data_IF_113826112490
#
_entry.id   IF_113826112490
#
_cell.length_a   1.000
_cell.length_b   1.000
_cell.length_c   1.000
_cell.angle_alpha   90.00
_cell.angle_beta   90.00
_cell.angle_gamma   90.00
#
_symmetry.space_group_name_H-M   'P 1'
#
loop_
_entity.id
_entity.type
_entity.pdbx_description
1 polymer ?
#
# COMPACT_ATOMS: atom_id res chain seq x y z
N UNK A 1 -3.96 -12.55 -36.22
CA UNK A 1 -2.73 -11.85 -35.67
C UNK A 1 -3.06 -11.45 -34.50
N UNK A 2 -2.00 -11.01 -33.76
CA UNK A 2 -2.02 -10.44 -32.79
C UNK A 2 -1.04 -8.86 -32.37
N UNK A 3 -1.17 -7.90 -32.44
CA UNK A 3 -0.60 -6.74 -32.66
C UNK A 3 0.26 -7.03 -31.96
N UNK A 4 1.54 -6.86 -31.84
CA UNK A 4 2.60 -6.72 -31.02
C UNK A 4 2.55 -5.78 -29.67
N UNK A 5 2.50 -5.40 -28.52
CA UNK A 5 2.87 -4.80 -27.72
C UNK A 5 3.89 -4.02 -27.57
N UNK A 6 4.19 -2.97 -27.50
CA UNK A 6 5.28 -1.96 -27.34
C UNK A 6 6.05 -2.66 -26.34
N UNK A 7 7.80 -2.72 -26.64
CA UNK A 7 8.66 -3.06 -25.11
C UNK A 7 8.63 -1.84 -24.21
N UNK A 8 8.93 -2.08 -22.90
CA UNK A 8 8.70 -1.16 -21.98
C UNK A 8 10.12 -1.39 -20.99
N UNK A 9 10.49 -0.59 -20.35
CA UNK A 9 11.59 -0.67 -19.42
C UNK A 9 12.13 -2.04 -18.62
N UNK A 10 10.90 -3.08 -18.50
CA UNK A 10 11.15 -4.25 -18.44
C UNK A 10 12.25 -4.99 -19.37
N UNK A 11 12.03 -4.90 -20.52
CA UNK A 11 13.16 -5.75 -21.61
C UNK A 11 14.18 -5.70 -21.00
N UNK A 12 14.59 -4.21 -20.66
CA UNK A 12 16.40 -3.85 -20.11
C UNK A 12 16.06 -4.42 -18.59
N UNK A 13 15.28 -4.15 -17.55
CA UNK A 13 15.36 -4.58 -16.24
C UNK A 13 15.53 -6.78 -16.31
N UNK A 14 14.83 -7.21 -17.59
CA UNK A 14 14.65 -8.88 -17.28
C UNK A 14 16.17 -8.91 -18.05
N UNK A 15 16.82 -7.86 -19.27
CA UNK A 15 18.00 -8.70 -19.52
C UNK A 15 19.37 -8.50 -18.42
N UNK A 16 19.07 -7.30 -17.82
CA UNK A 16 19.47 -7.07 -16.63
C UNK A 16 19.84 -7.66 -15.37
N UNK A 17 18.77 -8.16 -15.50
CA UNK A 17 18.49 -8.99 -14.04
C UNK A 17 18.95 -10.67 -14.70
N UNK A 18 19.50 -11.05 -15.31
CA UNK A 18 19.56 -12.35 -15.92
C UNK A 18 20.38 -13.04 -14.70
N UNK A 19 21.52 -12.91 -13.90
CA UNK A 19 21.91 -13.29 -13.09
C UNK A 19 20.90 -13.88 -11.82
N UNK A 20 20.08 -13.09 -11.73
CA UNK A 20 18.71 -13.25 -10.77
C UNK A 20 17.98 -14.11 -11.18
N UNK A 21 17.69 -14.56 -12.10
CA UNK A 21 16.62 -14.80 -13.08
C UNK A 21 17.29 -16.50 -13.55
N UNK A 22 18.01 -16.89 -13.50
CA UNK A 22 19.18 -17.80 -13.61
C UNK A 22 19.83 -18.45 -12.37
N UNK A 23 20.50 -17.62 -12.07
CA UNK A 23 21.45 -18.27 -10.86
C UNK A 23 20.83 -17.80 -9.09
N UNK A 24 19.71 -17.18 -9.03
CA UNK A 24 18.83 -16.72 -8.00
C UNK A 24 19.74 -16.04 -7.35
N UNK A 25 20.52 -15.22 -8.27
CA UNK A 25 21.17 -14.23 -7.27
C UNK A 25 20.46 -13.26 -6.61
N UNK A 26 20.84 -12.47 -5.48
CA UNK A 26 20.26 -11.24 -5.09
C UNK A 26 20.39 -10.07 -5.81
N UNK A 27 20.00 -9.36 -6.39
CA UNK A 27 20.35 -8.58 -7.73
C UNK A 27 19.51 -6.58 -7.05
N UNK A 28 20.50 -6.22 -7.16
CA UNK A 28 19.99 -4.18 -7.09
C UNK A 28 20.02 -3.78 -8.59
N UNK A 29 19.01 -3.19 -9.54
CA UNK A 29 19.27 -2.83 -10.76
C UNK A 29 19.07 -0.71 -10.02
N UNK A 30 18.80 -0.09 -11.42
CA UNK A 30 18.74 1.45 -11.06
C UNK A 30 18.82 2.01 -12.29
N UNK A 31 17.66 2.47 -12.37
CA UNK A 31 16.73 3.31 -14.11
C UNK A 31 15.73 4.57 -13.86
N UNK A 32 16.51 5.80 -14.84
CA UNK A 32 15.29 6.36 -15.16
C UNK A 32 13.69 6.00 -15.33
N UNK A 33 13.27 6.62 -14.64
CA UNK A 33 11.84 6.19 -15.24
C UNK A 33 10.91 7.53 -16.00
N UNK A 34 10.25 7.43 -17.08
CA UNK A 34 9.67 8.60 -17.31
C UNK A 34 7.98 8.19 -17.01
N UNK A 35 6.86 8.85 -17.42
CA UNK A 35 5.69 8.72 -17.03
C UNK A 35 5.28 7.84 -18.51
N UNK A 36 5.94 7.53 -19.41
CA UNK A 36 5.64 7.04 -20.97
C UNK A 36 5.74 6.07 -20.70
N UNK A 37 7.00 4.95 -19.66
CA UNK A 37 7.25 4.13 -19.04
C UNK A 37 5.85 3.37 -18.08
N UNK A 38 5.55 2.35 -19.05
CA UNK A 38 4.18 2.04 -17.88
C UNK A 38 4.18 0.16 -17.52
N UNK A 39 3.47 0.16 -17.01
CA UNK A 39 3.94 -1.19 -16.28
C UNK A 39 5.18 -2.13 -15.94
N UNK A 40 5.92 -0.52 -15.40
CA UNK A 40 6.97 -1.25 -15.29
C UNK A 40 7.16 -2.28 -13.69
N UNK A 41 8.04 -3.39 -14.19
CA UNK A 41 7.90 -4.44 -13.32
C UNK A 41 7.33 -5.49 -13.68
N UNK A 42 5.52 -5.40 -14.45
CA UNK A 42 4.81 -6.54 -14.76
C UNK A 42 5.61 -7.84 -15.18
N UNK A 43 6.59 -7.52 -16.20
CA UNK A 43 6.98 -8.30 -17.22
C UNK A 43 8.15 -8.67 -16.33
N UNK A 44 8.83 -8.36 -15.91
CA UNK A 44 10.01 -9.07 -14.68
C UNK A 44 8.87 -9.89 -13.57
N UNK A 45 7.83 -9.12 -13.40
CA UNK A 45 7.45 -10.47 -12.41
C UNK A 45 6.86 -11.68 -12.91
N UNK A 46 6.19 -11.59 -14.25
CA UNK A 46 5.98 -12.79 -15.01
C UNK A 46 7.10 -13.98 -15.16
N UNK A 47 8.04 -13.17 -15.39
CA UNK A 47 9.41 -14.15 -15.57
C UNK A 47 10.10 -14.28 -14.20
N UNK A 48 9.91 -14.11 -13.15
CA UNK A 48 9.76 -14.71 -11.72
C UNK A 48 8.92 -15.95 -11.43
N UNK A 49 7.78 -15.27 -11.62
CA UNK A 49 6.51 -16.40 -11.64
C UNK A 49 6.78 -17.69 -12.82
N UNK A 50 7.38 -17.81 -13.97
CA UNK A 50 7.49 -18.70 -14.60
C UNK A 50 8.64 -19.24 -14.18
N UNK A 51 9.87 -18.60 -13.69
CA UNK A 51 11.22 -19.20 -12.94
C UNK A 51 11.07 -19.62 -11.51
N UNK A 52 10.18 -19.54 -11.17
CA UNK A 52 10.18 -19.61 -9.28
C UNK A 52 9.30 -20.09 -8.90
N UNK A 53 7.66 -19.58 -9.65
CA UNK A 53 6.85 -20.17 -9.22
C UNK A 53 5.84 -19.00 -8.32
N UNK A 54 4.56 -18.97 -8.08
CA UNK A 54 4.05 -18.26 -7.56
C UNK A 54 4.36 -18.10 -5.99
N UNK A 55 4.29 -19.49 -5.14
CA UNK A 55 4.30 -19.02 -3.85
C UNK A 55 5.89 -19.87 -4.16
N UNK A 56 6.82 -18.75 -4.85
CA UNK A 56 8.01 -18.72 -4.15
C UNK A 56 8.89 -18.58 -2.72
N UNK A 57 9.67 -19.11 -2.65
CA UNK A 57 10.70 -19.32 -1.34
C UNK A 57 11.58 -17.91 -1.11
N UNK A 58 12.04 -16.91 -2.79
CA UNK A 58 12.16 -16.25 -2.45
C UNK A 58 12.46 -15.54 -1.10
N UNK A 59 13.43 -14.35 -0.77
CA UNK A 59 13.06 -13.60 0.11
C UNK A 59 12.24 -12.08 -0.55
N UNK A 60 11.62 -11.63 0.58
CA UNK A 60 11.33 -10.64 0.27
C UNK A 60 12.65 -9.54 -0.35
N UNK A 61 12.22 -8.73 -1.19
CA UNK A 61 13.36 -7.58 -1.80
C UNK A 61 14.17 -8.19 -2.41
N UNK A 62 14.52 -9.76 -3.51
CA UNK A 62 15.36 -10.28 -3.70
C UNK A 62 15.88 -10.32 -4.91
N UNK A 63 15.13 -8.92 -5.96
CA UNK A 63 14.72 -8.51 -7.05
C UNK A 63 14.74 -6.92 -6.06
N UNK A 64 15.55 -6.29 -6.20
CA UNK A 64 15.47 -4.33 -5.88
C UNK A 64 15.57 -3.22 -7.48
N UNK A 65 14.94 -3.05 -7.84
CA UNK A 65 14.56 -1.83 -8.95
C UNK A 65 14.78 -0.75 -8.70
N UNK A 66 15.33 -0.02 -8.84
CA UNK A 66 15.13 1.77 -8.15
C UNK A 66 14.68 2.49 -9.48
N UNK A 67 14.06 3.25 -9.60
CA UNK A 67 13.50 4.49 -10.37
C UNK A 67 13.92 5.84 -9.74
N UNK A 68 14.01 6.38 -10.82
CA UNK A 68 14.38 7.90 -10.74
C UNK A 68 13.44 8.72 -11.16
N UNK A 69 12.40 9.81 -10.82
CA UNK A 69 11.58 10.09 -11.54
C UNK A 69 10.14 10.28 -11.36
N UNK A 70 9.41 9.84 -13.16
CA UNK A 70 7.57 9.94 -13.21
C UNK A 70 7.27 8.34 -13.39
N UNK A 71 6.89 7.94 -12.71
CA UNK A 71 6.25 6.48 -13.00
C UNK A 71 5.12 6.64 -14.03
N UNK A 72 5.25 5.70 -15.34
CA UNK A 72 3.58 5.86 -16.06
C UNK A 72 2.82 4.93 -15.25
N UNK A 73 1.42 4.69 -15.54
CA UNK A 73 0.60 3.73 -15.42
C UNK A 73 0.88 2.63 -15.37
N UNK A 74 -0.29 1.98 -13.70
CA UNK A 74 0.53 0.51 -13.58
C UNK A 74 1.52 0.02 -12.99
N UNK A 75 2.62 0.95 -12.46
CA UNK A 75 4.03 0.75 -11.87
C UNK A 75 3.72 -0.41 -10.93
N UNK A 76 4.43 -1.50 -11.17
CA UNK A 76 4.36 -2.81 -10.62
C UNK A 76 3.48 -3.54 -10.12
N UNK A 77 2.43 -3.86 -11.73
CA UNK A 77 1.28 -4.33 -11.99
C UNK A 77 1.27 -5.95 -11.60
N UNK A 78 0.54 -6.66 -11.25
CA UNK A 78 1.15 -7.91 -10.43
C UNK A 78 2.08 -8.58 -10.10
N UNK A 79 2.84 -7.43 -9.46
CA UNK A 79 4.23 -7.75 -8.82
C UNK A 79 4.15 -8.88 -7.69
N UNK A 80 5.19 -9.69 -7.68
CA UNK A 80 5.03 -10.98 -6.97
C UNK A 80 5.92 -10.79 -5.81
N UNK A 81 6.13 -11.99 -5.18
CA UNK A 81 7.01 -11.98 -4.04
C UNK A 81 8.56 -12.04 -4.93
N UNK A 82 9.24 -11.11 -3.92
CA UNK A 82 11.03 -11.17 -4.32
C UNK A 82 11.07 -10.17 -5.09
N UNK A 83 10.56 -9.54 -6.18
CA UNK A 83 10.58 -8.04 -6.43
C UNK A 83 10.13 -6.96 -5.72
N UNK A 84 11.33 -6.12 -5.19
CA UNK A 84 10.79 -4.55 -4.96
C UNK A 84 10.91 -3.74 -5.87
N UNK A 85 10.16 -2.74 -6.30
CA UNK A 85 10.47 -1.45 -7.01
C UNK A 85 10.41 -0.27 -5.88
N UNK A 86 11.43 0.64 -6.08
CA UNK A 86 11.52 1.83 -5.41
C UNK A 86 11.53 3.05 -6.35
N UNK A 87 10.39 4.06 -6.04
CA UNK A 87 10.74 5.21 -6.67
C UNK A 87 11.18 6.30 -6.21
N UNK A 88 12.22 6.94 -6.77
CA UNK A 88 12.38 8.32 -6.01
C UNK A 88 11.56 9.84 -7.01
N UNK A 89 10.96 9.99 -6.43
CA UNK A 89 9.76 10.91 -7.48
C UNK A 89 8.54 10.76 -7.43
N UNK A 90 7.58 9.86 -8.55
CA UNK A 90 5.95 9.93 -8.37
C UNK A 90 5.54 9.13 -9.53
N UNK A 91 4.53 8.86 -9.08
CA UNK A 91 3.70 7.52 -9.79
C UNK A 91 2.19 8.00 -10.08
N UNK A 92 1.70 7.32 -11.55
CA UNK A 92 0.35 8.01 -12.07
C UNK A 92 -0.13 6.74 -11.68
N UNK A 93 -1.85 6.87 -12.33
CA UNK A 93 -2.71 5.62 -12.05
C UNK A 93 -2.48 4.26 -11.60
N UNK A 94 -3.12 3.50 -11.09
CA UNK A 94 -2.90 2.18 -10.90
C UNK A 94 -1.71 1.15 -10.46
N UNK A 95 -1.23 2.07 -9.25
CA UNK A 95 0.16 1.34 -9.01
C UNK A 95 -0.15 0.49 -8.35
N UNK A 96 0.65 -0.53 -8.37
CA UNK A 96 0.06 -2.36 -7.86
C UNK A 96 -0.54 -2.70 -7.86
N UNK A 97 -1.77 -2.33 -9.16
CA UNK A 97 -2.73 -3.19 -9.75
C UNK A 97 -2.39 -4.54 -9.45
N UNK A 98 -3.49 -5.91 -8.68
CA UNK A 98 -2.79 -6.85 -9.01
C UNK A 98 -2.01 -7.16 -8.07
N UNK A 99 -1.32 -6.16 -6.90
CA UNK A 99 -0.69 -6.72 -6.31
C UNK A 99 -0.22 -7.91 -5.73
N UNK A 100 0.53 -8.92 -5.78
CA UNK A 100 0.50 -10.25 -5.75
C UNK A 100 2.15 -11.01 -4.48
N UNK A 101 2.43 -10.49 -3.83
CA UNK A 101 3.09 -10.58 -2.83
C UNK A 101 4.40 -9.70 -2.70
N UNK A 102 4.62 -8.56 -4.20
CA UNK A 102 5.87 -7.82 -4.04
C UNK A 102 5.74 -6.72 -2.92
N UNK A 103 6.98 -6.32 -3.28
CA UNK A 103 6.70 -4.27 -2.62
C UNK A 103 7.29 -3.56 -3.46
N UNK A 104 6.11 -2.24 -2.80
CA UNK A 104 6.28 -0.97 -3.72
C UNK A 104 6.90 0.46 -3.08
N UNK A 105 7.17 1.14 -3.13
CA UNK A 105 7.66 1.53 -2.36
C UNK A 105 8.29 3.78 -3.58
N UNK A 106 7.25 4.61 -3.01
CA UNK A 106 6.85 5.42 -3.70
C UNK A 106 7.51 6.87 -2.77
N UNK A 107 8.36 7.38 -2.73
CA UNK A 107 8.64 8.48 -1.61
C UNK A 107 9.11 10.01 -3.02
N UNK A 108 9.06 11.22 -2.32
CA UNK A 108 9.58 12.33 -2.92
C UNK A 108 11.44 12.51 -2.99
N UNK A 109 11.52 12.86 -4.37
CA UNK A 109 13.20 13.14 -4.54
C UNK A 109 13.80 13.84 -3.21
N UNK A 110 14.96 13.20 -2.91
CA UNK A 110 15.49 14.03 -1.63
C UNK A 110 15.35 15.13 -1.39
N UNK A 111 15.70 15.66 -2.76
CA UNK A 111 16.06 16.91 -3.44
C UNK A 111 14.89 18.41 -3.45
N UNK A 112 13.63 17.58 -3.40
CA UNK A 112 12.00 18.34 -3.21
C UNK A 112 11.77 18.56 -2.17
N UNK A 113 11.39 20.21 -2.26
CA UNK A 113 10.66 21.44 -1.21
C UNK A 113 9.49 20.63 -0.40
N UNK A 114 9.17 19.97 -1.16
CA UNK A 114 7.53 19.91 -0.92
C UNK A 114 7.04 19.23 0.47
N UNK A 115 6.05 19.41 1.08
CA UNK A 115 5.94 18.73 2.08
C UNK A 115 4.96 17.03 1.61
N UNK A 116 5.53 15.94 1.88
CA UNK A 116 5.17 14.97 1.46
C UNK A 116 3.61 14.62 1.86
N UNK A 117 3.69 14.45 3.00
CA UNK A 117 2.26 14.44 3.15
C UNK A 117 0.47 15.24 2.80
N UNK A 118 0.95 16.60 2.34
CA UNK A 118 0.14 17.58 1.62
C UNK A 118 -0.03 17.49 -0.07
N UNK A 119 0.53 16.75 -0.33
CA UNK A 119 1.08 16.18 -2.30
C UNK A 119 0.67 15.12 -2.50
N UNK A 120 -0.03 14.83 -3.66
CA UNK A 120 -0.29 13.71 -4.26
C UNK A 120 1.15 12.91 -5.02
N UNK A 121 1.24 11.95 -4.48
CA UNK A 121 2.74 11.29 -5.18
C UNK A 121 2.22 9.82 -6.14
N UNK A 122 0.99 9.47 -5.63
CA UNK A 122 0.46 8.34 -6.32
C UNK A 122 -0.93 8.48 -6.97
N UNK A 123 -1.31 8.09 -8.29
CA UNK A 123 -2.73 8.18 -8.54
C UNK A 123 -3.62 7.66 -8.58
N UNK A 124 -4.61 7.55 -8.97
CA UNK A 124 -6.18 6.59 -8.36
C UNK A 124 -5.93 5.59 -9.03
N UNK A 125 -6.63 4.78 -8.07
CA UNK A 125 -7.27 3.31 -8.48
C UNK A 125 -5.95 2.34 -7.89
N UNK A 126 -5.04 2.80 -7.30
CA UNK A 126 -4.11 2.40 -6.57
C UNK A 126 -4.22 0.94 -5.68
N UNK A 127 -3.40 -0.28 -5.77
CA UNK A 127 -3.82 -1.60 -5.63
C UNK A 127 -4.91 -1.85 -5.84
N UNK A 128 -5.86 -1.90 -7.11
CA UNK A 128 -6.47 -2.65 -7.58
C UNK A 128 -6.87 -3.74 -7.42
N UNK A 129 -7.85 -4.51 -6.77
CA UNK A 129 -7.88 -5.83 -6.75
C UNK A 129 -6.66 -6.73 -6.18
N UNK A 130 -5.81 -6.30 -5.76
CA UNK A 130 -4.84 -6.79 -5.06
C UNK A 130 -4.38 -8.09 -3.80
N UNK A 131 -3.68 -8.59 -4.11
CA UNK A 131 -4.11 -9.99 -3.13
C UNK A 131 -3.13 -10.25 -1.75
N UNK A 132 -2.15 -9.51 -1.98
CA UNK A 132 -1.06 -9.90 -1.21
C UNK A 132 0.16 -8.90 -1.57
N UNK A 133 1.31 -8.28 -0.75
CA UNK A 133 2.46 -7.94 -0.79
C UNK A 133 2.10 -6.40 -0.37
N UNK A 134 3.52 -5.66 -0.16
CA UNK A 134 3.05 -4.03 0.17
C UNK A 134 3.40 -2.68 -0.62
N UNK A 135 3.02 -1.71 -0.20
CA UNK A 135 3.18 -0.45 -1.01
C UNK A 135 3.42 -0.10 0.21
N UNK A 136 4.27 1.39 -0.29
CA UNK A 136 4.85 2.51 0.83
C UNK A 136 4.82 3.57 0.14
N UNK A 137 3.76 4.63 0.54
CA UNK A 137 3.78 5.89 -0.29
C UNK A 137 4.21 6.98 1.03
N UNK A 138 5.16 7.62 0.28
CA UNK A 138 5.25 9.03 1.40
C UNK A 138 4.71 10.07 0.45
N UNK A 139 3.65 10.43 0.91
CA UNK A 139 2.38 11.08 0.25
C UNK A 139 0.90 10.99 -0.13
N UNK A 140 0.46 11.62 -0.78
CA UNK A 140 -0.95 11.23 -0.88
C UNK A 140 -1.46 10.51 -2.09
N UNK A 141 -2.31 9.62 -2.11
CA UNK A 141 -3.17 9.23 -3.14
C UNK A 141 -3.58 9.79 -3.39
N UNK A 142 -4.64 8.94 -5.30
CA UNK A 142 -5.96 9.65 -5.49
C UNK A 142 -7.17 9.60 -5.24
N UNK A 143 -7.75 9.12 -5.71
CA UNK A 143 -9.04 8.53 -5.50
C UNK A 143 -9.42 6.94 -6.12
N UNK A 144 -10.25 6.24 -5.06
CA UNK A 144 -10.59 4.76 -5.45
C UNK A 144 -8.95 4.20 -4.78
N UNK A 145 -8.28 4.35 -4.23
CA UNK A 145 -7.31 3.73 -3.33
C UNK A 145 -7.59 2.09 -2.14
N UNK A 146 -6.90 1.76 -2.74
CA UNK A 146 -7.11 0.64 -2.06
C UNK A 146 -8.41 0.14 -2.86
N UNK A 147 -9.24 0.15 -3.98
CA UNK A 147 -10.51 -0.67 -4.46
C UNK A 147 -10.50 -1.97 -4.58
N UNK A 148 -10.98 -2.62 -4.23
CA UNK A 148 -11.28 -4.29 -3.72
C UNK A 148 -9.56 -4.66 -3.99
N UNK A 149 -8.81 -3.77 -2.86
CA UNK A 149 -7.54 -4.46 -2.02
C UNK A 149 -8.54 -6.20 -1.26
N UNK A 150 -7.71 -7.08 -1.54
CA UNK A 150 -8.20 -8.31 -0.78
C UNK A 150 -6.95 -8.96 -0.10
N UNK A 151 -5.82 -8.61 0.20
CA UNK A 151 -4.47 -9.42 1.22
C UNK A 151 -3.40 -7.61 1.22
N UNK A 152 -3.27 -7.03 0.35
CA UNK A 152 -2.15 -6.02 0.62
C UNK A 152 -2.29 -5.42 1.71
N UNK A 153 -1.02 -5.12 1.98
CA UNK A 153 -0.56 -4.20 3.30
C UNK A 153 -0.46 -2.49 2.95
N UNK A 154 -0.85 -1.63 3.06
CA UNK A 154 -0.44 -0.32 2.65
C UNK A 154 -0.41 0.67 3.80
N UNK A 155 0.82 1.87 3.40
CA UNK A 155 0.70 3.40 4.16
C UNK A 155 0.92 4.19 3.34
N UNK A 156 -0.06 4.76 3.14
CA UNK A 156 0.21 6.48 2.22
C UNK A 156 -0.34 7.49 3.49
N UNK A 157 0.05 8.54 3.23
CA UNK A 157 -0.37 9.82 4.06
C UNK A 157 -1.16 10.58 3.48
N UNK A 158 -2.41 10.27 3.12
CA UNK A 158 -3.81 10.69 2.85
C UNK A 158 -3.57 10.01 1.67
N UNK A 159 -5.67 10.38 1.10
CA UNK A 159 -5.96 9.12 0.03
C UNK A 159 -7.36 10.33 -0.51
N UNK A 160 -7.47 10.62 -1.78
CA UNK A 160 -8.99 11.06 -2.17
C UNK A 160 -10.17 10.53 -1.96
N UNK A 161 -10.74 10.79 -2.86
CA UNK A 161 -12.73 9.87 -2.28
C UNK A 161 -12.61 8.73 -2.96
N UNK A 162 -13.40 8.11 -2.27
CA UNK A 162 -13.81 6.62 -2.18
C UNK A 162 -12.62 5.56 -1.85
N UNK A 163 -12.14 5.93 -0.85
CA UNK A 163 -10.84 5.43 -0.30
C UNK A 163 -11.21 4.16 0.16
N UNK A 164 -10.86 2.59 0.20
CA UNK A 164 -11.30 1.03 0.57
C UNK A 164 -12.46 0.86 0.12
N UNK A 165 -12.80 1.26 -1.26
CA UNK A 165 -14.33 1.14 -1.52
C UNK A 165 -14.47 -0.74 -2.04
N UNK A 166 -15.13 -1.50 -1.31
CA UNK A 166 -14.54 -2.80 -2.00
C UNK A 166 -14.10 -3.43 -1.30
N UNK A 167 -12.89 -3.07 -0.31
CA UNK A 167 -11.95 -3.82 -0.10
C UNK A 167 -12.81 -4.91 1.11
N UNK A 168 -11.88 -6.75 0.42
CA UNK A 168 -12.69 -7.62 1.13
C UNK A 168 -11.56 -8.02 2.50
N UNK A 169 -10.21 -7.66 2.34
CA UNK A 169 -8.77 -8.03 2.66
C UNK A 169 -8.15 -7.05 3.16
N UNK A 170 -6.62 -8.03 3.78
CA UNK A 170 -5.34 -6.63 3.81
C UNK A 170 -5.85 -5.60 5.05
N UNK A 171 -4.84 -4.62 4.99
CA UNK A 171 -4.29 -3.69 6.00
C UNK A 171 -4.10 -2.51 5.21
N UNK A 172 -5.26 -1.13 5.70
CA UNK A 172 -4.79 0.16 4.65
C UNK A 172 -4.71 1.31 6.30
N UNK A 173 -3.37 1.86 6.31
CA UNK A 173 -2.59 2.66 7.02
C UNK A 173 -2.52 4.35 6.40
N UNK A 174 -3.60 4.71 6.64
CA UNK A 174 -3.55 6.12 6.17
C UNK A 174 -3.51 7.63 7.56
N UNK A 175 -2.10 8.08 7.13
CA UNK A 175 -1.29 9.26 8.03
C UNK A 175 -1.95 9.99 7.65
N UNK A 176 -3.11 10.68 7.42
CA UNK A 176 -3.41 11.95 7.28
C UNK A 176 -4.86 11.66 6.48
N UNK A 177 -5.35 12.98 6.32
CA UNK A 177 -7.01 12.95 5.68
C UNK A 177 -7.41 12.33 4.54
N UNK A 178 -8.84 12.08 4.72
CA UNK A 178 -9.33 11.07 3.33
C UNK A 178 -10.60 11.82 2.68
N UNK A 179 -10.85 11.56 1.49
CA UNK A 179 -11.64 11.98 0.80
C UNK A 179 -13.30 11.11 1.32
N UNK A 180 -14.27 11.77 0.57
CA UNK A 180 -15.45 11.29 1.07
C UNK A 180 -16.03 9.87 0.65
N UNK A 181 -16.60 9.25 0.89
CA UNK A 181 -17.53 7.59 0.97
C UNK A 181 -16.29 6.79 1.09
N UNK A 182 -15.30 6.97 1.94
CA UNK A 182 -14.60 5.95 2.59
C UNK A 182 -15.25 4.77 3.05
N UNK A 183 -14.57 3.27 2.38
CA UNK A 183 -14.57 2.13 3.27
C UNK A 183 -16.43 2.22 2.70
N UNK A 184 -16.76 2.53 1.59
CA UNK A 184 -18.35 2.22 1.29
C UNK A 184 -17.92 0.67 0.24
N UNK A 185 -19.06 0.24 0.85
CA UNK A 185 -18.67 -1.53 0.19
C UNK A 185 -17.86 -2.48 0.98
N UNK A 186 -16.95 -2.03 1.46
CA UNK A 186 -16.10 -2.44 2.25
C UNK A 186 -16.70 -3.34 3.35
N UNK A 187 -16.30 -5.11 3.14
CA UNK A 187 -16.52 -5.80 3.54
C UNK A 187 -15.16 -7.25 4.24
N UNK A 188 -14.15 -6.55 4.17
CA UNK A 188 -13.25 -7.47 4.94
C UNK A 188 -12.02 -6.61 4.98
N UNK A 189 -10.77 -7.35 5.85
CA UNK A 189 -9.75 -6.21 6.19
C UNK A 189 -9.87 -5.42 7.13
N UNK A 190 -8.66 -4.42 7.40
CA UNK A 190 -8.81 -3.80 8.61
C UNK A 190 -8.22 -2.29 7.53
N UNK A 191 -8.57 -0.96 8.38
CA UNK A 191 -8.13 0.16 8.07
C UNK A 191 -7.85 1.22 9.47
N UNK A 192 -6.95 1.80 9.44
CA UNK A 192 -6.32 2.77 10.24
C UNK A 192 -5.98 4.57 10.20
N UNK A 193 -7.05 5.34 10.52
CA UNK A 193 -6.78 6.60 10.07
C UNK A 193 -6.08 7.26 10.82
N UNK A 194 -5.26 8.21 10.93
CA UNK A 194 -4.54 9.14 11.99
C UNK A 194 -5.28 10.46 11.12
N UNK A 195 -6.00 10.55 12.19
CA UNK A 195 -7.25 11.89 12.48
C UNK A 195 -7.32 13.20 13.82
N UNK A 196 -6.12 13.61 13.64
CA UNK A 196 -6.03 14.77 14.87
C UNK A 196 -6.65 15.40 15.16
N UNK A 197 -7.80 16.20 14.08
CA UNK A 197 -8.64 16.76 13.91
C UNK A 197 -9.71 16.32 13.96
N UNK A 198 -9.73 15.43 14.40
CA UNK A 198 -11.69 14.40 14.45
C UNK A 198 -12.84 14.77 13.55
N UNK A 199 -12.18 14.72 12.21
CA UNK A 199 -13.13 15.17 10.82
C UNK A 199 -13.33 13.62 10.13
N UNK A 200 -12.56 12.45 10.42
CA UNK A 200 -12.48 11.29 9.47
C UNK A 200 -13.88 11.21 9.65
N UNK A 201 -14.84 11.09 10.72
CA UNK A 201 -15.97 10.44 10.43
C UNK A 201 -16.76 11.27 9.47
N UNK A 202 -16.73 12.13 9.19
CA UNK A 202 -17.81 13.13 8.32
C UNK A 202 -17.54 12.38 6.97
N UNK A 203 -16.56 11.65 6.46
CA UNK A 203 -16.00 11.32 5.57
C UNK A 203 -16.32 9.20 5.18
N UNK A 204 -16.41 8.80 6.01
CA UNK A 204 -16.68 7.59 6.01
C UNK A 204 -18.03 7.36 5.90
N UNK A 205 -18.33 6.12 4.74
CA UNK A 205 -19.17 5.06 4.49
C UNK A 205 -19.62 4.77 5.56
N UNK A 206 -20.74 4.72 6.90
CA UNK A 206 -21.01 3.70 7.83
C UNK A 206 -22.12 2.71 7.58
N UNK A 207 -22.15 2.31 6.42
CA UNK A 207 -23.66 1.55 6.45
C UNK A 207 -22.56 -0.21 6.18
N UNK A 208 -21.61 -0.48 6.35
CA UNK A 208 -21.15 -1.82 6.98
C UNK A 208 -19.95 -1.42 7.71
N UNK A 209 -19.62 -0.46 7.96
CA UNK A 209 -18.22 -0.36 8.92
C UNK A 209 -18.95 -0.02 10.45
N UNK A 210 -17.57 -0.29 11.25
CA UNK A 210 -18.02 0.28 12.92
C UNK A 210 -16.69 0.68 12.84
N UNK A 211 -15.96 2.03 13.87
CA UNK A 211 -14.88 2.43 14.14
C UNK A 211 -14.94 2.61 15.96
N UNK A 212 -13.69 2.18 16.12
CA UNK A 212 -13.10 2.19 17.31
C UNK A 212 -11.68 2.90 17.93
N UNK A 213 -11.77 3.36 18.87
CA UNK A 213 -9.87 3.46 18.94
C UNK A 213 -9.36 2.65 18.61
N UNK A 214 -7.97 2.53 18.67
CA UNK A 214 -7.18 1.32 18.65
C UNK A 214 -6.77 1.12 20.22
N UNK A 215 -7.13 0.27 20.79
CA UNK A 215 -7.08 0.04 22.20
C UNK A 215 -6.84 -1.64 22.71
N UNK A 216 -6.33 -2.34 21.50
CA UNK A 216 -6.23 -3.92 21.88
C UNK A 216 -4.66 -4.17 21.36
N UNK A 217 -3.54 -4.62 22.47
CA UNK A 217 -2.21 -4.58 22.59
C UNK A 217 -2.16 -4.90 20.41
N UNK A 218 -2.67 -5.89 20.21
CA UNK A 218 -2.54 -7.02 19.00
C UNK A 218 -2.85 -5.74 17.67
N UNK A 219 -3.45 -4.71 17.70
CA UNK A 219 -3.70 -4.33 16.43
C UNK A 219 -3.13 -2.87 16.87
N UNK A 220 -2.64 -2.75 18.23
CA UNK A 220 -1.34 -1.33 18.27
C UNK A 220 -0.17 -1.73 17.54
N UNK A 221 0.09 -3.18 17.93
CA UNK A 221 1.16 -3.55 17.85
C UNK A 221 1.33 -3.77 15.74
N UNK A 222 0.16 -4.44 15.49
CA UNK A 222 0.08 -4.32 13.42
C UNK A 222 0.05 -3.13 12.77
N UNK A 223 -0.65 -1.90 13.54
CA UNK A 223 0.01 -0.79 13.25
C UNK A 223 1.02 0.26 13.21
N UNK A 224 1.45 -0.60 14.26
CA UNK A 224 2.99 0.55 14.91
C UNK A 224 4.07 -0.41 13.80
N UNK A 225 4.01 -1.54 13.78
CA UNK A 225 4.62 -2.34 12.56
C UNK A 225 4.90 -1.64 11.08
N UNK A 226 3.76 -1.26 10.74
CA UNK A 226 3.35 -0.68 9.36
C UNK A 226 3.92 0.61 9.48
N UNK A 227 3.72 1.43 10.46
CA UNK A 227 4.37 2.61 10.37
C UNK A 227 5.79 2.94 10.54
N UNK A 228 6.38 1.89 11.12
CA UNK A 228 7.71 1.72 11.59
C UNK A 228 8.61 1.30 9.73
N UNK A 229 7.50 0.30 9.13
CA UNK A 229 8.27 -0.05 8.01
C UNK A 229 8.23 0.84 7.10
N UNK A 230 6.76 2.12 6.85
CA UNK A 230 6.53 2.79 6.37
C UNK A 230 7.93 3.91 6.52
N UNK A 231 8.22 4.10 7.82
CA UNK A 231 9.59 5.13 7.83
C UNK A 231 11.07 4.72 7.40
N UNK A 232 11.14 3.30 7.97
CA UNK A 232 12.45 2.83 7.12
C UNK A 232 12.24 2.78 5.83
N UNK A 233 11.14 2.44 5.10
CA UNK A 233 11.55 2.22 3.12
C UNK A 233 11.11 3.67 2.36
N UNK A 234 10.38 4.95 3.31
CA UNK A 234 10.44 6.14 2.85
C UNK A 234 10.86 7.45 3.15
N UNK A 235 11.73 6.99 4.56
CA UNK A 235 12.10 8.01 5.07
C UNK A 235 11.08 9.56 5.51
N UNK A 236 9.77 8.87 5.71
CA UNK A 236 8.65 9.56 6.32
C UNK A 236 9.02 10.30 7.06
N UNK A 237 8.81 11.87 7.78
CA UNK A 237 9.32 12.72 8.33
C UNK A 237 7.97 12.47 9.27
N UNK A 238 6.96 12.33 8.93
CA UNK A 238 5.33 12.22 9.41
C UNK A 238 5.12 11.06 9.85
N UNK A 239 5.88 9.79 9.35
CA UNK A 239 5.69 8.80 10.17
C UNK A 239 6.39 8.56 11.18
N UNK A 240 7.96 9.40 11.38
CA UNK A 240 8.96 8.95 12.25
C UNK A 240 8.45 10.06 13.38
N UNK A 241 7.54 11.16 13.07
CA UNK A 241 7.05 12.07 13.99
C UNK A 241 5.97 11.34 14.83
N UNK A 242 5.28 10.36 14.50
CA UNK A 242 4.28 9.50 14.99
C UNK A 242 4.61 8.86 15.91
N UNK A 243 5.51 8.07 15.59
CA UNK A 243 6.62 7.10 16.28
C UNK A 243 7.11 7.17 17.53
N UNK A 244 7.69 8.40 16.92
CA UNK A 244 8.73 9.49 18.34
C UNK A 244 7.58 9.98 19.72
N UNK A 245 6.60 10.02 19.13
CA UNK A 245 5.48 10.50 20.23
C UNK A 245 3.98 9.51 20.23
N UNK A 246 4.60 8.25 20.11
CA UNK A 246 3.39 6.97 19.85
C UNK A 246 1.95 7.09 21.08
N UNK A 247 3.01 7.12 22.30
CA UNK A 247 1.58 7.07 23.15
C UNK A 247 0.76 8.05 23.11
N UNK A 248 1.17 9.55 22.80
CA UNK A 248 0.56 10.29 22.43
C UNK A 248 -0.49 10.26 21.45
N UNK A 249 0.21 10.03 20.31
CA UNK A 249 -0.16 9.87 19.14
C UNK A 249 -1.30 8.49 18.51
N UNK A 250 -1.42 7.53 19.24
CA UNK A 250 -1.96 6.09 18.97
C UNK A 250 -3.37 6.89 19.40
N UNK A 251 -3.73 7.73 20.49
CA UNK A 251 -5.17 8.62 20.67
C UNK A 251 -5.67 8.77 19.60
N UNK A 252 -5.29 9.31 18.53
CA UNK A 252 -5.38 10.41 17.19
C UNK A 252 -6.09 8.98 16.13
N UNK A 253 -5.68 7.74 16.19
CA UNK A 253 -5.41 6.93 15.44
C UNK A 253 -7.44 6.45 15.61
N UNK A 254 -8.08 6.31 14.16
CA UNK A 254 -9.39 5.07 14.38
C UNK A 254 -9.54 4.19 13.25
N UNK A 255 -9.32 3.03 14.10
CA UNK A 255 -9.68 1.62 13.52
C UNK A 255 -10.77 1.50 12.82
N UNK A 256 -10.93 1.31 11.87
CA UNK A 256 -12.21 0.89 11.35
C UNK A 256 -12.18 -0.82 10.62
N UNK A 257 -13.48 -1.18 10.77
CA UNK A 257 -13.72 -2.70 10.97
C UNK A 257 -15.28 -2.76 10.09
N UNK A 258 -15.26 -3.73 9.33
CA UNK A 258 -16.51 -4.37 8.93
C UNK A 258 -17.35 -4.95 9.74
N UNK A 259 -18.81 -4.65 9.65
CA UNK A 259 -19.52 -5.38 11.00
C UNK A 259 -19.39 -6.73 10.66
N UNK A 260 -19.37 -7.43 9.15
CA UNK A 260 -19.61 -8.71 8.98
C UNK A 260 -18.07 -9.86 9.43
N UNK A 261 -16.90 -8.76 9.82
CA UNK A 261 -15.38 -9.18 9.91
C UNK A 261 -15.85 -9.55 11.39
N UNK A 262 -16.59 -8.94 12.36
CA UNK A 262 -16.24 -9.09 13.81
C UNK A 262 -16.35 -10.17 14.73
N UNK A 263 -17.12 -10.83 13.76
CA UNK A 263 -16.98 -12.30 14.11
C UNK A 263 -16.13 -13.48 13.63
N UNK A 264 -15.25 -12.73 12.83
CA UNK A 264 -14.07 -13.79 12.48
C UNK A 264 -12.75 -12.82 12.63
N UNK A 265 -12.60 -12.35 13.51
CA UNK A 265 -11.23 -11.15 13.98
C UNK A 265 -10.62 -12.30 15.01
N UNK A 266 -9.44 -12.63 14.79
CA UNK A 266 -8.37 -13.37 16.10
C UNK A 266 -8.99 -12.59 17.11
N UNK A 267 -8.97 -11.25 17.71
CA UNK A 267 -8.76 -10.35 18.67
C UNK A 267 -9.62 -9.39 18.68
N UNK A 268 -10.91 -9.49 19.55
CA UNK A 268 -11.57 -8.29 19.51
C UNK A 268 -11.42 -6.63 19.76
N UNK A 269 -12.21 -6.01 18.71
CA UNK A 269 -11.63 -4.56 18.85
C UNK A 269 -11.32 -3.94 20.17
N UNK A 270 -12.18 -4.29 20.93
CA UNK A 270 -12.62 -3.28 22.27
C UNK A 270 -11.89 -4.26 23.28
N UNK A 271 -10.91 -3.84 24.84
CA UNK A 271 -11.00 -4.38 25.58
C UNK A 271 -12.07 -4.48 26.62
N UNK A 272 -12.98 -3.40 26.70
CA UNK A 272 -14.44 -3.74 27.40
C UNK A 272 -15.71 -4.69 25.98
N UNK A 273 -16.14 -5.53 26.50
CA UNK A 273 -17.14 -6.00 25.90
C UNK A 273 -18.72 -5.57 26.14
N UNK A 274 -18.94 -4.40 25.45
CA UNK A 274 -20.02 -3.66 25.18
C UNK A 274 -21.03 -4.91 25.64
N UNK A 275 -21.56 -4.70 26.49
CA UNK A 275 -22.95 -5.17 27.13
C UNK A 275 -24.00 -5.43 26.77
N UNK A 276 -24.00 -6.22 25.57
CA UNK A 276 -25.25 -6.03 25.13
C UNK A 276 -26.38 -6.10 25.87
N UNK A 277 -27.22 -5.55 25.55
CA UNK A 277 -28.51 -5.21 26.78
C UNK A 277 -29.28 -6.72 26.11
N UNK A 278 -29.91 -7.44 26.90
CA UNK A 278 -30.69 -8.72 27.35
C UNK A 278 -31.93 -7.82 26.80
N UNK A 279 -32.84 -7.82 25.54
CA UNK A 279 -34.00 -7.68 25.24
C UNK A 279 -34.39 -8.26 23.73
#
# INVERSE_FOLDING_TARGET
DRNPVRETLDKEIVADAARFLNDGEKMQLSYSVQNTHRTVGTRTSSHIVRKFGMRNDLQPDHLTVKLKGSAGQSLGAFATRGLKLEVSGDANDYVGKGLSGGTIVVRPSMSSPLVAAENTIIGNTVLYGATDGYLFASGRAGERFCVRNSGAKVVVEGCGSNGCEYMTGGVSVVLGTIGANFGAGMTGGMAYLYDPEGVAHKMLNMDTLVTCPVSVEHWETQLKDLIERHAQETGSLKAVNILQHWETELSNFVQICPKEMLVHLPHPLSKVPESIPAQ
#
